data_IF_559676044063
#
_entry.id   IF_559676044063
#
_cell.length_a   1.000
_cell.length_b   1.000
_cell.length_c   1.000
_cell.angle_alpha   90.00
_cell.angle_beta   90.00
_cell.angle_gamma   90.00
#
_symmetry.space_group_name_H-M   'P 1'
#
loop_
_entity.id
_entity.type
_entity.pdbx_description
1 polymer ?
#
# COMPACT_ATOMS: atom_id res chain seq x y z
N UNK A 1 1.05 23.41 5.66
CA UNK A 1 0.30 22.30 6.69
C UNK A 1 -1.30 23.01 6.04
N UNK A 2 -1.94 24.37 7.08
CA UNK A 2 -2.71 24.47 6.22
C UNK A 2 -3.61 24.06 5.13
N UNK A 3 -2.62 24.37 3.63
CA UNK A 3 -3.30 23.98 2.73
C UNK A 3 -3.52 22.57 2.43
N UNK A 4 -3.22 21.74 2.79
CA UNK A 4 -3.32 19.94 2.51
C UNK A 4 -4.35 19.72 3.65
N UNK A 5 -4.45 20.63 4.75
CA UNK A 5 -5.29 20.11 5.97
C UNK A 5 -6.58 20.58 5.19
N UNK A 6 -6.66 22.00 4.80
CA UNK A 6 -8.26 22.38 4.11
C UNK A 6 -8.83 21.49 2.88
N UNK A 7 -7.49 21.55 2.06
CA UNK A 7 -8.08 20.86 0.47
C UNK A 7 -8.81 19.38 1.85
N UNK A 8 -8.05 18.45 2.32
CA UNK A 8 -8.64 17.42 2.69
C UNK A 8 -10.10 17.23 3.31
N UNK A 9 -10.22 18.30 4.00
CA UNK A 9 -11.54 18.91 4.71
C UNK A 9 -12.51 18.82 3.14
N UNK A 10 -11.82 19.45 2.85
CA UNK A 10 -12.96 19.91 1.58
C UNK A 10 -13.36 18.52 0.73
N UNK A 11 -12.22 17.55 0.38
CA UNK A 11 -12.43 16.11 -0.35
C UNK A 11 -13.34 15.25 0.49
N UNK A 12 -13.12 15.32 1.81
CA UNK A 12 -14.20 14.35 2.67
C UNK A 12 -15.42 14.56 2.79
N UNK A 13 -15.41 16.16 2.99
CA UNK A 13 -16.88 16.63 3.07
C UNK A 13 -17.39 16.39 1.36
N UNK A 14 -17.16 16.38 0.92
CA UNK A 14 -18.21 15.53 -0.56
C UNK A 14 -18.06 14.36 -1.20
N UNK A 15 -17.38 13.58 0.04
CA UNK A 15 -17.42 12.17 -0.55
C UNK A 15 -18.65 11.53 0.16
N UNK A 16 -18.99 11.09 -0.78
CA UNK A 16 -20.47 9.54 -0.42
C UNK A 16 -19.74 8.07 0.02
N UNK A 17 -19.59 8.01 0.84
CA UNK A 17 -19.42 6.44 1.61
C UNK A 17 -20.71 5.36 1.51
N UNK A 18 -20.06 4.21 0.18
CA UNK A 18 -21.46 3.56 0.84
C UNK A 18 -20.78 2.07 1.39
N UNK A 19 -20.22 2.32 2.29
CA UNK A 19 -19.81 0.66 3.32
C UNK A 19 -19.79 1.95 5.07
N UNK A 20 -20.09 1.34 5.77
CA UNK A 20 -19.30 1.27 6.79
C UNK A 20 -18.08 0.84 7.18
N UNK A 21 -17.32 1.86 8.30
CA UNK A 21 -15.60 1.56 8.16
C UNK A 21 -15.76 1.13 10.42
N UNK A 22 -15.07 0.37 10.22
CA UNK A 22 -14.48 0.08 11.72
C UNK A 22 -13.79 1.03 12.37
N UNK A 23 -13.66 1.53 13.48
CA UNK A 23 -13.04 2.72 14.22
C UNK A 23 -12.41 2.40 15.23
N UNK A 24 -12.67 0.69 15.65
CA UNK A 24 -12.12 0.22 16.96
C UNK A 24 -10.72 -0.85 16.37
N UNK A 25 -10.31 -0.58 15.59
CA UNK A 25 -9.14 -1.82 14.99
C UNK A 25 -7.69 -1.45 15.86
N UNK A 26 -7.33 -1.86 16.31
CA UNK A 26 -5.91 -1.25 16.71
C UNK A 26 -4.52 -1.57 15.74
N UNK A 27 -4.62 -2.12 14.48
CA UNK A 27 -3.55 -2.03 13.77
C UNK A 27 -3.84 -0.62 12.57
N UNK A 28 -2.89 0.47 12.78
CA UNK A 28 -3.07 1.59 11.92
C UNK A 28 -2.75 1.03 10.79
N UNK A 29 -3.41 1.41 9.34
CA UNK A 29 -3.11 0.98 8.03
C UNK A 29 -3.41 2.34 7.52
N UNK A 30 -2.39 2.52 6.73
CA UNK A 30 -2.48 3.61 5.27
C UNK A 30 -2.60 2.71 4.38
N UNK A 31 -3.75 3.13 3.45
CA UNK A 31 -3.83 2.71 1.77
C UNK A 31 -3.29 3.76 0.85
N UNK A 32 -2.34 3.91 0.32
CA UNK A 32 -1.58 4.75 -0.62
C UNK A 32 -2.00 4.27 -2.07
N UNK A 33 -2.68 5.21 -2.72
CA UNK A 33 -2.48 5.11 -4.32
C UNK A 33 -1.78 6.25 -4.70
N UNK A 34 -0.33 5.61 -5.43
CA UNK A 34 0.60 6.65 -5.75
C UNK A 34 0.45 7.58 -7.06
N UNK A 35 -0.61 7.85 -6.90
CA UNK A 35 -1.04 9.15 -7.90
C UNK A 35 -2.03 10.28 -7.00
N UNK A 36 -2.82 11.23 -7.65
CA UNK A 36 -3.22 11.94 -7.70
C UNK A 36 -4.64 11.41 -7.03
N UNK A 37 -5.77 11.85 -6.17
CA UNK A 37 -6.82 11.84 -5.28
C UNK A 37 -7.89 11.50 -6.65
N UNK A 38 -7.74 12.49 -7.64
CA UNK A 38 -9.04 11.94 -8.53
C UNK A 38 -8.41 10.73 -9.21
N UNK A 39 -7.40 10.62 -9.54
CA UNK A 39 -7.07 8.93 -10.03
C UNK A 39 -7.40 7.90 -8.80
N UNK A 40 -6.92 8.20 -8.15
CA UNK A 40 -7.08 6.66 -6.91
C UNK A 40 -8.73 6.61 -6.99
N UNK A 41 -9.52 7.40 -6.58
CA UNK A 41 -11.03 7.61 -6.58
C UNK A 41 -11.17 7.10 -7.71
N UNK A 42 -10.97 6.84 -8.86
CA UNK A 42 -11.87 6.19 -10.41
C UNK A 42 -10.87 4.98 -10.29
N UNK A 43 -10.01 4.71 -9.08
CA UNK A 43 -9.75 2.71 -9.23
C UNK A 43 -10.27 1.99 -8.22
N UNK A 44 -11.31 1.26 -8.91
CA UNK A 44 -12.23 0.11 -8.47
C UNK A 44 -11.35 -0.99 -7.87
N UNK A 45 -10.27 -1.07 -8.19
CA UNK A 45 -9.43 -2.06 -7.46
C UNK A 45 -8.63 -1.66 -5.60
N UNK A 46 -8.38 -0.03 -6.17
CA UNK A 46 -8.39 0.75 -4.87
C UNK A 46 -9.09 0.79 -3.80
N UNK A 47 -10.09 1.51 -4.06
CA UNK A 47 -11.77 1.45 -3.55
C UNK A 47 -11.83 -0.38 -2.95
N UNK A 48 -12.22 -1.16 -3.69
CA UNK A 48 -12.05 -2.31 -2.98
C UNK A 48 -10.98 -2.61 -2.04
N UNK A 49 -9.98 -2.62 -2.10
CA UNK A 49 -8.42 -2.65 -1.17
C UNK A 49 -9.12 -1.99 0.26
N UNK A 50 -9.16 -0.57 -0.12
CA UNK A 50 -10.34 0.47 1.10
C UNK A 50 -11.17 -0.34 1.92
N UNK A 51 -12.47 -0.79 1.10
CA UNK A 51 -13.31 -1.22 2.19
C UNK A 51 -12.74 -2.95 2.42
N UNK A 52 -11.69 -3.48 1.83
CA UNK A 52 -11.07 -4.69 3.12
C UNK A 52 -11.36 -4.21 4.00
N UNK A 53 -9.82 -3.27 4.54
CA UNK A 53 -8.94 -2.86 5.33
C UNK A 53 -10.09 -2.26 5.80
N UNK A 54 -10.99 -0.90 6.02
CA UNK A 54 -11.66 -0.13 6.19
C UNK A 54 -12.85 -1.40 7.31
N UNK A 55 -13.20 -2.55 6.69
CA UNK A 55 -14.25 -3.24 7.61
C UNK A 55 -13.87 -4.22 8.50
N UNK A 56 -12.13 -4.87 8.01
CA UNK A 56 -11.90 -5.35 8.84
C UNK A 56 -12.16 -4.93 10.02
N UNK A 57 -12.25 -6.23 11.68
CA UNK A 57 -12.51 -5.91 13.02
C UNK A 57 -10.63 -5.18 13.76
N UNK A 58 -9.97 -6.05 13.21
CA UNK A 58 -8.66 -5.55 13.66
C UNK A 58 -7.66 -3.98 13.44
N UNK A 59 -7.98 -4.02 12.13
CA UNK A 59 -7.40 -2.60 11.32
C UNK A 59 -8.19 -1.50 11.11
N UNK A 60 -7.38 0.06 11.36
CA UNK A 60 -8.11 0.82 11.14
C UNK A 60 -7.96 1.47 9.81
N UNK A 61 -7.93 1.80 8.64
CA UNK A 61 -7.70 2.02 7.36
C UNK A 61 -7.96 3.50 7.00
N UNK A 62 -6.74 4.38 6.97
CA UNK A 62 -6.48 6.09 6.30
C UNK A 62 -6.62 6.11 4.45
N UNK A 63 -6.51 7.14 4.26
CA UNK A 63 -6.36 7.13 2.74
C UNK A 63 -4.82 8.24 2.49
N UNK A 64 -3.69 7.19 1.92
CA UNK A 64 -2.88 8.86 1.07
C UNK A 64 -2.76 8.39 0.05
N UNK A 65 -2.59 10.07 -0.84
CA UNK A 65 -2.40 10.23 -2.05
C UNK A 65 -0.95 11.34 -1.94
N UNK A 66 -0.62 10.95 -3.29
CA UNK A 66 0.25 11.82 -3.90
C UNK A 66 -0.35 13.40 -4.45
N UNK A 67 0.62 14.08 -3.00
CA UNK A 67 0.30 15.64 -3.40
C UNK A 67 0.09 16.92 -4.42
N UNK A 68 -0.63 17.05 -4.83
CA UNK A 68 -0.60 17.67 -6.09
C UNK A 68 0.71 18.97 -6.26
N UNK A 69 1.00 19.58 -6.77
CA UNK A 69 2.55 20.25 -7.00
C UNK A 69 2.56 21.32 -6.05
N UNK A 70 0.77 21.89 -5.97
CA UNK A 70 1.26 22.94 -4.74
C UNK A 70 1.22 22.43 -3.38
N UNK A 71 0.70 21.85 -3.03
CA UNK A 71 1.31 20.84 -1.83
C UNK A 71 2.35 20.40 -1.72
N UNK A 72 3.06 19.81 -2.93
CA UNK A 72 4.57 18.85 -2.62
C UNK A 72 4.99 20.65 -2.58
N UNK A 73 5.16 21.56 -2.92
CA UNK A 73 6.21 22.22 -3.00
C UNK A 73 5.61 23.34 -1.59
N UNK A 74 4.67 23.05 -0.94
CA UNK A 74 4.28 23.51 0.85
C UNK A 74 4.54 22.61 1.46
N UNK A 75 4.89 21.32 1.18
CA UNK A 75 5.81 20.26 2.32
C UNK A 75 7.18 20.57 2.05
N UNK A 76 7.81 20.23 0.97
CA UNK A 76 9.28 20.65 0.67
C UNK A 76 9.64 21.80 1.63
N UNK A 77 8.81 22.96 1.80
CA UNK A 77 9.38 23.88 2.79
C UNK A 77 8.75 24.09 4.18
N UNK A 78 7.91 22.63 4.45
CA UNK A 78 7.46 22.95 5.97
C UNK A 78 8.45 21.30 6.24
N UNK A 79 8.47 21.04 7.50
CA UNK A 79 9.32 20.19 8.70
C UNK A 79 8.49 19.25 8.98
N UNK A 80 6.94 19.47 9.04
CA UNK A 80 6.28 18.44 8.74
C UNK A 80 5.80 17.32 7.44
N UNK A 81 5.75 15.63 7.99
CA UNK A 81 5.97 14.86 6.73
C UNK A 81 4.51 14.83 6.13
N UNK A 82 4.19 14.22 4.90
CA UNK A 82 3.40 13.99 4.36
C UNK A 82 2.27 12.80 5.82
N UNK A 83 0.87 13.57 5.34
CA UNK A 83 -0.32 12.57 6.27
C UNK A 83 -1.42 12.42 5.45
N UNK A 84 -2.26 11.21 5.96
CA UNK A 84 -3.10 11.14 5.80
C UNK A 84 -4.33 11.86 5.26
N UNK A 85 -5.07 11.36 4.23
CA UNK A 85 -6.92 11.97 3.88
C UNK A 85 -7.39 12.48 5.65
N UNK A 86 -7.68 11.34 5.94
CA UNK A 86 -8.90 11.24 7.19
C UNK A 86 -8.39 12.06 7.82
N UNK A 87 -7.57 11.65 9.02
CA UNK A 87 -7.28 12.50 10.35
C UNK A 87 -6.16 13.36 9.85
N UNK A 88 -5.14 13.38 9.38
CA UNK A 88 -4.12 14.02 8.98
C UNK A 88 -3.23 13.47 10.15
N UNK A 89 -3.18 12.28 10.24
CA UNK A 89 -1.88 11.97 10.78
C UNK A 89 -0.60 11.61 10.20
N UNK A 90 0.30 11.64 10.32
CA UNK A 90 1.72 11.67 9.75
C UNK A 90 1.94 10.12 9.21
N UNK A 91 2.45 9.78 7.73
CA UNK A 91 2.93 8.75 7.28
C UNK A 91 3.61 7.81 8.19
N UNK A 92 4.21 8.02 8.58
CA UNK A 92 5.88 7.49 9.98
C UNK A 92 5.04 7.15 10.91
N UNK A 93 3.66 7.77 11.23
CA UNK A 93 3.03 7.02 12.60
C UNK A 93 2.16 5.47 12.27
N UNK A 94 1.82 5.54 11.36
CA UNK A 94 0.85 4.34 10.91
C UNK A 94 2.17 2.57 11.05
N UNK A 95 1.81 2.06 10.94
CA UNK A 95 2.12 0.75 11.29
C UNK A 95 2.48 -0.30 10.17
N UNK A 96 1.66 0.08 8.95
CA UNK A 96 1.42 -0.43 7.52
C UNK A 96 1.07 0.86 6.85
N UNK A 97 2.01 0.71 5.96
CA UNK A 97 2.17 1.53 4.59
C UNK A 97 1.12 0.69 3.19
N UNK A 98 0.12 0.69 2.98
CA UNK A 98 0.03 -0.50 1.86
C UNK A 98 -0.10 0.16 0.75
N UNK A 99 0.87 0.03 -0.78
CA UNK A 99 0.46 1.03 -1.83
C UNK A 99 -0.13 0.06 -2.60
N UNK A 100 -1.57 0.82 -3.28
CA UNK A 100 -1.83 0.05 -4.29
C UNK A 100 -1.59 0.42 -5.98
N UNK A 101 -0.70 -0.29 -6.27
CA UNK A 101 0.26 -0.25 -7.91
C UNK A 101 -0.72 -0.58 -8.24
N UNK A 102 -1.21 0.33 -9.19
CA UNK A 102 -2.36 -0.12 -10.15
C UNK A 102 -1.43 -0.32 -12.02
N UNK A 103 -0.63 0.75 -12.14
CA UNK A 103 0.37 1.01 -13.46
C UNK A 103 1.48 1.45 -13.46
N UNK A 104 2.94 0.64 -14.06
CA UNK A 104 4.16 0.90 -14.08
C UNK A 104 4.24 2.25 -13.55
N UNK A 105 3.64 3.47 -14.16
CA UNK A 105 4.20 4.56 -14.47
C UNK A 105 3.92 5.42 -13.56
N UNK A 106 3.32 5.17 -12.02
CA UNK A 106 3.61 5.34 -10.22
C UNK A 106 4.72 4.76 -9.77
N UNK A 107 5.07 4.02 -10.41
CA UNK A 107 5.98 3.77 -9.55
C UNK A 107 7.48 4.41 -9.02
N UNK A 108 7.41 5.88 -9.83
CA UNK A 108 8.20 6.73 -9.53
C UNK A 108 7.85 7.65 -8.23
N UNK A 109 6.20 7.61 -8.48
CA UNK A 109 5.88 8.50 -7.36
C UNK A 109 5.41 8.11 -5.89
N UNK A 110 6.19 6.66 -5.71
CA UNK A 110 6.37 5.88 -5.08
C UNK A 110 7.46 6.50 -3.60
N UNK A 111 8.87 7.35 -4.18
CA UNK A 111 9.25 7.53 -4.48
C UNK A 111 9.25 9.06 -3.29
N UNK A 112 8.36 9.66 -4.29
CA UNK A 112 8.28 11.09 -4.07
C UNK A 112 7.39 10.79 -2.83
N UNK A 113 6.22 9.86 -2.89
CA UNK A 113 5.75 9.92 -1.77
C UNK A 113 6.41 9.52 -0.60
N UNK A 114 7.22 8.21 -0.23
CA UNK A 114 8.13 7.90 0.97
C UNK A 114 9.28 9.47 0.92
N UNK A 115 9.64 10.21 0.43
CA UNK A 115 10.63 11.14 0.13
C UNK A 115 9.75 12.55 1.22
N UNK A 116 8.31 12.72 0.94
CA UNK A 116 7.56 13.73 1.11
C UNK A 116 6.95 13.35 2.44
N UNK A 117 7.27 11.95 2.97
CA UNK A 117 6.88 11.61 4.50
C UNK A 117 7.67 11.17 5.44
N UNK A 118 9.40 11.62 4.86
CA UNK A 118 10.62 11.40 5.42
C UNK A 118 10.60 10.11 5.65
N UNK A 119 10.57 9.32 5.08
CA UNK A 119 10.86 7.61 5.34
C UNK A 119 12.14 7.02 4.21
N UNK A 120 12.85 6.47 4.96
CA UNK A 120 13.91 5.92 4.13
C UNK A 120 13.52 5.21 2.64
N UNK A 121 13.99 5.79 1.60
CA UNK A 121 13.76 5.20 0.50
C UNK A 121 13.86 3.56 0.17
N UNK A 122 15.00 3.12 0.54
CA UNK A 122 15.68 1.94 0.48
C UNK A 122 14.71 1.10 1.13
N UNK A 123 14.46 0.30 1.46
CA UNK A 123 13.62 -0.95 2.26
C UNK A 123 15.05 -1.35 3.57
N UNK A 124 16.20 -1.44 2.72
CA UNK A 124 17.71 -1.73 3.48
C UNK A 124 17.78 -0.58 4.84
N UNK A 125 17.39 0.73 4.39
CA UNK A 125 17.55 1.32 5.40
C UNK A 125 16.60 1.87 6.39
N UNK A 126 15.85 1.07 7.17
CA UNK A 126 14.49 1.11 7.11
C UNK A 126 14.92 0.23 8.58
N UNK A 127 14.47 1.51 9.83
CA UNK A 127 14.65 0.61 10.95
C UNK A 127 13.64 -0.14 11.56
N UNK A 128 13.51 -0.09 12.75
CA UNK A 128 12.29 -1.18 13.64
C UNK A 128 11.37 -0.34 13.80
N UNK A 129 10.88 0.80 14.06
CA UNK A 129 10.30 2.27 14.41
C UNK A 129 9.57 2.36 12.62
N UNK A 130 10.11 2.37 11.67
CA UNK A 130 9.43 2.61 10.24
C UNK A 130 8.40 1.92 10.17
N UNK A 131 7.32 2.33 9.55
CA UNK A 131 6.38 1.75 9.11
C UNK A 131 6.91 0.30 7.86
N UNK A 132 6.22 -0.81 8.05
CA UNK A 132 6.15 -2.09 6.70
C UNK A 132 5.60 -1.20 5.86
N UNK A 133 6.22 -1.02 4.81
CA UNK A 133 6.15 -0.67 3.49
C UNK A 133 5.38 -2.40 2.63
N UNK A 134 4.04 -1.99 2.28
CA UNK A 134 3.47 -3.40 1.51
C UNK A 134 3.17 -2.91 0.37
N UNK A 135 3.36 -3.90 -0.83
CA UNK A 135 2.48 -3.39 -2.09
C UNK A 135 1.85 -4.54 -2.74
N UNK A 136 0.91 -4.18 -3.49
CA UNK A 136 0.17 -4.89 -4.44
C UNK A 136 -0.78 -4.55 -5.36
N UNK A 137 -1.54 -5.16 -5.84
CA UNK A 137 -1.90 -4.53 -7.45
C UNK A 137 -1.70 -5.20 -8.55
N UNK A 138 -2.44 -4.95 -10.04
CA UNK A 138 -1.92 -5.39 -11.38
C UNK A 138 -0.77 -5.32 -11.94
N UNK A 139 -0.05 -4.37 -11.70
CA UNK A 139 1.66 -3.85 -12.01
C UNK A 139 2.60 -4.76 -11.25
N UNK A 140 2.56 -4.98 -9.96
CA UNK A 140 2.94 -6.10 -8.98
C UNK A 140 2.59 -7.27 -9.72
N UNK A 141 1.72 -7.75 -10.15
CA UNK A 141 1.67 -9.12 -10.54
C UNK A 141 2.36 -9.55 -11.89
N UNK A 142 2.75 -8.40 -12.56
CA UNK A 142 3.48 -8.51 -13.90
C UNK A 142 4.96 -9.02 -13.48
N UNK A 143 5.43 -7.76 -12.50
CA UNK A 143 6.41 -7.57 -12.31
C UNK A 143 7.56 -6.76 -11.05
N UNK A 144 7.41 -7.37 -9.84
CA UNK A 144 7.65 -6.44 -8.71
C UNK A 144 8.73 -5.96 -8.76
N UNK A 145 9.77 -6.77 -9.53
CA UNK A 145 11.48 -6.25 -9.51
C UNK A 145 11.77 -4.71 -9.94
N UNK A 146 10.79 -4.04 -10.82
CA UNK A 146 11.78 -3.06 -10.53
C UNK A 146 11.41 -2.18 -9.30
N UNK A 147 10.56 -1.84 -8.43
CA UNK A 147 10.43 -1.27 -7.23
C UNK A 147 10.76 -2.10 -6.01
N UNK A 148 11.54 -2.92 -6.08
CA UNK A 148 11.71 -4.45 -5.38
C UNK A 148 12.41 -3.64 -4.16
N UNK A 149 13.67 -2.69 -4.21
CA UNK A 149 14.44 -1.85 -3.45
C UNK A 149 13.69 -1.18 -2.92
N UNK A 150 12.43 -1.16 -2.36
CA UNK A 150 11.22 0.36 -1.92
C UNK A 150 10.30 -0.12 -0.82
N UNK A 151 10.14 -1.40 -1.36
CA UNK A 151 8.82 -2.16 -0.66
C UNK A 151 9.72 -3.37 0.04
N UNK A 152 9.20 -3.77 1.73
CA UNK A 152 9.36 -4.35 2.29
C UNK A 152 8.82 -5.87 1.75
N UNK A 153 7.50 -5.77 1.82
CA UNK A 153 6.41 -7.06 1.60
C UNK A 153 5.96 -6.72 -0.06
N UNK A 154 5.86 -7.54 -0.82
CA UNK A 154 4.39 -7.18 -1.95
C UNK A 154 3.63 -8.51 -1.55
N UNK A 155 2.60 -8.09 -1.76
CA UNK A 155 1.16 -8.72 -1.81
C UNK A 155 0.81 -9.13 -3.35
N UNK A 156 1.15 -10.59 -4.12
CA UNK A 156 0.63 -10.56 -5.08
C UNK A 156 -0.17 -11.60 -5.76
N UNK A 157 -1.55 -10.84 -5.81
CA UNK A 157 -2.89 -11.86 -6.34
C UNK A 157 -3.64 -10.58 -5.89
N UNK A 158 -4.82 -11.52 -5.41
CA UNK A 158 -6.31 -11.13 -5.54
C UNK A 158 -6.47 -10.61 -3.78
N UNK A 159 -6.87 -9.26 -3.25
CA UNK A 159 -7.00 -8.59 -2.55
C UNK A 159 -7.73 -9.20 -1.15
N UNK A 160 -9.14 -9.86 -1.98
CA UNK A 160 -10.21 -9.85 -1.21
C UNK A 160 -9.84 -11.36 -0.13
N UNK A 161 -8.91 -12.04 -0.32
CA UNK A 161 -8.88 -13.24 0.50
C UNK A 161 -7.17 -12.81 1.22
N UNK A 162 -6.79 -12.31 0.46
CA UNK A 162 -4.89 -11.92 0.75
C UNK A 162 -4.55 -10.96 1.89
N UNK A 163 -5.24 -9.79 2.05
CA UNK A 163 -5.30 -8.95 2.91
C UNK A 163 -5.81 -9.40 4.43
N UNK A 164 -7.05 -10.06 4.28
CA UNK A 164 -7.47 -10.52 5.38
C UNK A 164 -7.04 -11.95 5.76
N UNK A 165 -5.83 -12.71 5.27
CA UNK A 165 -4.73 -13.53 5.74
C UNK A 165 -3.72 -13.48 6.44
N UNK A 166 -4.02 -11.89 5.43
CA UNK A 166 -1.78 -11.43 6.03
C UNK A 166 -2.71 -10.14 7.57
N UNK A 167 -3.73 -9.97 7.57
CA UNK A 167 -3.70 -8.78 8.58
C UNK A 167 -3.85 -9.72 10.09
N UNK A 168 -4.49 -11.36 9.57
CA UNK A 168 -4.77 -12.10 10.71
C UNK A 168 -3.03 -12.51 11.13
N UNK A 169 -1.85 -13.47 10.66
CA UNK A 169 -1.22 -12.81 10.51
C UNK A 169 -0.34 -11.59 11.23
N UNK A 170 -0.35 -10.62 10.30
CA UNK A 170 0.16 -9.37 11.27
C UNK A 170 -0.05 -9.29 12.60
N UNK A 171 -1.25 -9.05 13.00
CA UNK A 171 -1.96 -9.08 14.46
C UNK A 171 -0.95 -10.19 15.56
N UNK A 172 -0.78 -11.46 15.18
CA UNK A 172 0.10 -12.44 15.72
C UNK A 172 1.81 -12.06 15.81
N UNK A 173 2.03 -11.38 14.79
CA UNK A 173 3.89 -10.99 14.70
C UNK A 173 3.88 -9.65 15.16
N UNK A 174 2.56 -8.65 15.12
CA UNK A 174 3.11 -6.96 15.74
C UNK A 174 3.31 -6.88 16.95
N UNK A 175 3.03 -7.98 17.92
CA UNK A 175 3.19 -8.16 19.62
C UNK A 175 4.18 -9.04 19.46
N UNK A 176 4.71 -9.79 18.87
CA UNK A 176 5.94 -10.38 19.46
C UNK A 176 7.17 -9.92 19.55
N UNK A 177 8.21 -10.76 20.20
CA UNK A 177 9.43 -10.19 20.23
C UNK A 177 10.41 -10.47 19.16
N UNK A 178 9.71 -9.54 18.26
CA UNK A 178 10.79 -10.29 16.69
C UNK A 178 11.50 -8.89 16.15
N UNK A 179 12.15 -9.09 15.51
CA UNK A 179 12.79 -8.20 14.17
C UNK A 179 11.99 -7.87 13.19
N UNK A 180 11.95 -6.75 12.33
CA UNK A 180 11.79 -6.76 11.56
C UNK A 180 11.76 -7.57 10.65
N UNK A 181 12.81 -8.32 10.51
CA UNK A 181 13.62 -9.19 9.24
C UNK A 181 12.57 -10.64 9.80
N UNK A 182 12.39 -10.92 10.97
CA UNK A 182 11.87 -11.78 11.15
C UNK A 182 10.78 -11.93 11.12
N UNK A 183 9.77 -10.50 11.29
CA UNK A 183 8.66 -10.13 11.14
C UNK A 183 7.71 -10.76 9.30
N UNK A 184 8.82 -10.09 8.76
CA UNK A 184 8.76 -10.08 7.44
C UNK A 184 8.58 -11.30 6.91
N UNK A 185 9.78 -12.18 7.20
CA UNK A 185 10.22 -13.41 7.30
C UNK A 185 8.94 -14.78 7.44
N UNK A 186 7.90 -13.85 8.25
CA UNK A 186 6.87 -14.76 9.16
C UNK A 186 5.77 -14.49 8.26
N UNK A 187 5.96 -13.25 7.59
CA UNK A 187 4.36 -12.73 7.18
C UNK A 187 5.24 -13.24 4.92
N UNK A 188 6.26 -13.43 4.88
CA UNK A 188 6.24 -14.13 3.86
C UNK A 188 5.49 -15.92 3.63
N UNK A 189 4.82 -16.30 4.52
CA UNK A 189 4.40 -17.39 4.39
C UNK A 189 2.85 -17.66 3.87
N UNK A 190 2.16 -16.17 3.85
CA UNK A 190 0.89 -16.26 2.93
C UNK A 190 0.88 -16.36 1.40
N UNK A 191 0.28 -16.74 0.71
CA UNK A 191 0.42 -17.18 -0.89
C UNK A 191 0.49 -15.96 -0.83
N UNK A 192 1.15 -16.22 -2.09
CA UNK A 192 1.41 -14.45 -2.94
C UNK A 192 2.47 -13.48 -2.18
N UNK A 193 2.76 -13.84 -1.47
CA UNK A 193 3.63 -13.01 -0.72
C UNK A 193 5.22 -13.18 -0.94
N UNK A 194 5.53 -12.12 -1.52
CA UNK A 194 6.66 -12.05 -2.28
C UNK A 194 8.00 -11.25 -1.62
N UNK A 195 9.15 -11.19 -0.33
CA UNK A 195 9.99 -10.98 0.15
C UNK A 195 11.39 -10.69 -0.86
N UNK A 196 11.18 -9.40 -1.06
CA UNK A 196 12.45 -8.94 -2.09
C UNK A 196 14.00 -9.75 -1.69
N UNK A 197 14.14 -9.54 -0.10
CA UNK A 197 15.19 -9.52 0.48
C UNK A 197 15.58 -11.47 0.47
N UNK A 198 14.59 -12.00 0.12
CA UNK A 198 14.61 -13.95 -0.03
C UNK A 198 15.51 -14.06 -2.12
N UNK A 199 15.04 -12.79 -2.83
CA UNK A 199 15.76 -13.18 -4.19
C UNK A 199 16.89 -11.70 -4.43
N UNK A 200 18.22 -12.47 -5.04
CA UNK A 200 19.13 -11.77 -5.59
C UNK A 200 19.47 -11.99 -7.05
N UNK A 201 18.81 -11.10 -7.82
CA UNK A 201 19.36 -11.26 -9.34
C UNK A 201 20.68 -10.85 -9.39
N UNK A 202 21.37 -11.35 -10.69
CA UNK A 202 22.76 -11.49 -11.02
C UNK A 202 22.59 -11.03 -12.29
N UNK A 203 23.30 -10.05 -12.65
CA UNK A 203 23.47 -9.65 -14.15
C UNK A 203 24.73 -9.46 -14.28
N UNK A 204 24.61 -9.44 -15.75
CA UNK A 204 25.89 -9.84 -16.89
C UNK A 204 26.57 -8.41 -17.16
N UNK A 205 27.66 -8.31 -17.87
CA UNK A 205 28.14 -7.08 -18.26
C UNK A 205 27.61 -6.33 -18.68
N UNK A 206 26.07 -6.85 -19.63
CA UNK A 206 25.30 -6.01 -20.12
C UNK A 206 24.03 -5.86 -19.72
N UNK A 207 23.74 -6.12 -18.46
CA UNK A 207 23.16 -5.70 -17.78
C UNK A 207 21.38 -6.88 -17.83
N UNK A 208 22.01 -8.02 -18.43
CA UNK A 208 20.98 -9.13 -18.61
C UNK A 208 20.78 -9.72 -17.57
N UNK A 209 19.76 -10.05 -16.96
CA UNK A 209 18.94 -11.73 -15.53
C UNK A 209 20.36 -12.38 -16.61
N UNK A 210 21.14 -12.94 -15.41
CA UNK A 210 21.72 -14.12 -16.11
C UNK A 210 20.93 -15.50 -14.74
N UNK A 211 20.52 -15.01 -13.46
CA UNK A 211 20.33 -15.86 -12.39
C UNK A 211 19.95 -15.28 -11.60
N UNK A 212 18.72 -15.60 -10.36
CA UNK A 212 17.69 -14.86 -9.78
C UNK A 212 18.59 -16.29 -8.13
N UNK A 213 19.15 -15.52 -7.42
CA UNK A 213 19.44 -16.52 -6.57
C UNK A 213 18.23 -16.43 -5.48
N UNK A 214 17.80 -17.77 -4.88
CA UNK A 214 16.99 -17.53 -3.44
C UNK A 214 17.36 -18.41 -2.11
N UNK A 215 17.30 -17.30 -1.02
CA UNK A 215 17.91 -17.96 -0.06
C UNK A 215 16.89 -18.14 0.78
N UNK A 216 15.23 -18.41 0.45
CA UNK A 216 14.69 -18.17 1.44
C UNK A 216 13.88 -19.78 1.95
N UNK A 217 13.47 -20.24 2.76
CA UNK A 217 12.68 -21.91 2.69
C UNK A 217 12.00 -22.14 1.73
N UNK A 218 12.00 -23.07 1.21
CA UNK A 218 10.56 -23.24 0.09
C UNK A 218 11.32 -23.51 -1.60
N UNK A 219 9.92 -22.99 -1.78
CA UNK A 219 10.31 -22.96 -3.41
C UNK A 219 10.90 -21.58 -3.95
N UNK A 220 11.68 -21.43 -4.66
CA UNK A 220 12.28 -19.81 -5.41
C UNK A 220 10.97 -18.99 -6.35
N UNK A 221 9.83 -19.64 -5.79
CA UNK A 221 8.74 -19.12 -6.57
C UNK A 221 7.36 -18.75 -5.67
N UNK A 222 7.03 -17.46 -6.01
CA UNK A 222 5.90 -17.20 -5.42
C UNK A 222 4.16 -17.55 -6.57
N UNK A 223 3.27 -18.26 -5.70
CA UNK A 223 2.36 -18.67 -6.43
C UNK A 223 1.52 -17.29 -6.46
N UNK A 224 1.03 -16.51 -7.08
CA UNK A 224 0.11 -15.58 -7.39
C UNK A 224 -1.27 -16.27 -7.04
N UNK A 225 -1.48 -15.51 -6.17
CA UNK A 225 -2.99 -15.87 -5.35
C UNK A 225 -4.33 -15.64 -6.25
N UNK A 226 -5.19 -16.84 -6.97
CA UNK A 226 -6.21 -16.59 -7.82
C UNK A 226 -7.64 -16.73 -7.00
N UNK A 227 -8.71 -16.33 -6.54
CA UNK A 227 -9.71 -15.92 -6.53
C UNK A 227 -10.00 -17.14 -7.36
N UNK A 228 -11.25 -18.45 -7.03
CA UNK A 228 -11.73 -18.95 -8.19
C UNK A 228 -13.46 -18.93 -7.92
N UNK A 229 -13.99 -17.94 -7.51
CA UNK A 229 -15.32 -17.73 -7.54
C UNK A 229 -14.95 -16.01 -7.08
N UNK A 230 -14.93 -15.17 -8.67
CA UNK A 230 -15.43 -14.24 -9.02
C UNK A 230 -16.41 -13.34 -8.07
N UNK A 231 -18.07 -14.26 -8.31
CA UNK A 231 -19.00 -13.76 -8.18
C UNK A 231 -19.60 -13.45 -6.39
N UNK A 232 -18.09 -13.90 -5.63
CA UNK A 232 -18.04 -13.73 -3.88
C UNK A 232 -17.62 -12.39 -3.99
N UNK A 233 -17.00 -11.61 -5.25
CA UNK A 233 -16.58 -10.59 -4.43
C UNK A 233 -16.77 -9.91 -5.73
N UNK A 234 -18.10 -8.88 -5.43
CA UNK A 234 -18.32 -7.65 -6.28
C UNK A 234 -17.60 -6.67 -6.34
N UNK A 235 -16.52 -6.34 -7.27
CA UNK A 235 -15.60 -4.64 -7.60
C UNK A 235 -16.92 -3.83 -7.94
N UNK A 236 -17.10 -2.96 -6.86
CA UNK A 236 -18.29 -2.00 -6.88
C UNK A 236 -17.51 -0.59 -6.64
N UNK A 237 -18.14 0.50 -7.05
CA UNK A 237 -18.08 1.78 -5.78
C UNK A 237 -18.60 1.56 -4.91
N UNK A 238 -17.38 1.92 -4.21
CA UNK A 238 -17.95 2.45 -2.14
C UNK A 238 -17.52 3.92 -2.10
N UNK A 239 -16.73 4.70 -2.75
CA UNK A 239 -17.07 5.99 -2.51
C UNK A 239 -17.39 6.53 -3.94
N UNK A 240 -18.16 7.35 -3.76
CA UNK A 240 -18.60 8.39 -4.58
C UNK A 240 -17.78 10.08 -4.25
N UNK A 241 -17.49 10.60 -5.21
CA UNK A 241 -16.94 11.58 -5.09
C UNK A 241 -16.88 12.51 -6.41
N UNK A 242 -17.21 13.70 -6.57
CA UNK A 242 -17.35 14.33 -7.84
C UNK A 242 -16.05 14.74 -8.39
N UNK A 243 -14.83 14.68 -7.24
CA UNK A 243 -13.23 14.95 -8.21
C UNK A 243 -13.17 13.45 -9.00
N UNK A 244 -13.53 12.53 -9.08
CA UNK A 244 -13.39 11.59 -9.53
C UNK A 244 -13.82 11.44 -11.14
N UNK A 245 -13.40 10.82 -11.93
CA UNK A 245 -13.41 11.02 -13.25
C UNK A 245 -15.61 9.98 -13.61
N UNK A 246 -15.59 9.42 -12.84
CA UNK A 246 -17.29 8.57 -12.98
C UNK A 246 -17.87 9.19 -11.07
N UNK A 247 -17.49 10.21 -10.90
CA UNK A 247 -17.68 10.56 -9.47
C UNK A 247 -19.25 10.11 -9.65
N UNK A 248 -20.44 10.31 -9.76
CA UNK A 248 -21.50 10.23 -8.93
C UNK A 248 -22.31 8.85 -9.31
N UNK A 249 -21.30 7.57 -10.65
CA UNK A 249 -21.91 6.94 -11.27
C UNK A 249 -21.47 5.61 -10.03
N UNK A 250 -22.38 4.95 -9.94
CA UNK A 250 -22.19 3.25 -8.68
C UNK A 250 -22.11 2.77 -10.43
N UNK A 251 -20.52 1.98 -10.70
CA UNK A 251 -20.11 1.22 -10.70
C UNK A 251 -19.77 -0.13 -10.71
#
# INVERSE_FOLDING_TARGET
MWLTTERARQRLAQEKRLFVSNSEGEIPVCLIYPNRYPVGMANLGFQAAYRILSQDPRCRCERAFLPEADEAEALGRATAPLASLESQRPLPDFELLAFSLSFETDYLHILDILAAAHIPLLARDREEHHPLIIAGGPATFLNPEPVADFIDLFLIGEAEEMLPEFLELYAAVRTAKLSRAEKLHRLSAVEGAYLPTLFAPQYDDEGRIVRVEHSGGGRPHVKRRLIQDLDAYPTTSQILTPEAVFGDMYL
#
